data_IF_234067738968
#
_entry.id   IF_234067738968
#
_cell.length_a   1.000
_cell.length_b   1.000
_cell.length_c   1.000
_cell.angle_alpha   90.00
_cell.angle_beta   90.00
_cell.angle_gamma   90.00
#
_symmetry.space_group_name_H-M   'P 1'
#
loop_
_entity.id
_entity.type
_entity.pdbx_description
1 polymer ?
#
# COMPACT_ATOMS: atom_id res chain seq x y z
N UNK A 1 9.68 -7.19 8.69
CA UNK A 1 11.07 -7.77 9.63
C UNK A 1 11.28 -8.10 10.97
N UNK A 2 10.60 -7.28 11.49
CA UNK A 2 10.44 -7.61 13.75
C UNK A 2 9.67 -8.73 13.59
N UNK A 3 8.55 -8.65 13.09
CA UNK A 3 7.84 -10.20 13.25
C UNK A 3 8.44 -11.51 12.80
N UNK A 4 9.16 -11.28 11.87
CA UNK A 4 9.86 -12.58 11.78
C UNK A 4 11.37 -12.67 12.53
N UNK A 5 11.92 -11.54 12.94
CA UNK A 5 12.59 -11.73 13.86
C UNK A 5 12.02 -12.44 15.32
N UNK A 6 11.38 -11.52 15.45
CA UNK A 6 10.41 -12.21 17.06
C UNK A 6 10.32 -13.75 16.80
N UNK A 7 9.97 -14.21 15.68
CA UNK A 7 9.80 -15.65 15.35
C UNK A 7 10.56 -16.73 15.94
N UNK A 8 12.14 -16.19 15.73
CA UNK A 8 13.44 -16.61 16.33
C UNK A 8 12.90 -17.38 17.38
N UNK A 9 12.78 -16.13 18.35
CA UNK A 9 12.71 -15.88 19.85
C UNK A 9 12.26 -17.23 20.19
N UNK A 10 10.67 -17.06 19.63
CA UNK A 10 9.83 -18.09 19.81
C UNK A 10 9.96 -19.46 19.53
N UNK A 11 10.75 -19.58 18.83
CA UNK A 11 11.42 -20.77 18.46
C UNK A 11 12.48 -21.21 19.52
N UNK A 12 12.73 -20.43 19.98
CA UNK A 12 14.59 -20.15 20.93
C UNK A 12 13.83 -20.70 22.07
N UNK A 13 12.19 -20.63 22.71
CA UNK A 13 11.93 -20.62 23.83
C UNK A 13 11.54 -22.13 23.98
N UNK A 14 11.00 -22.78 22.58
CA UNK A 14 11.14 -24.52 22.75
C UNK A 14 12.03 -25.17 23.12
N UNK A 15 13.34 -24.51 23.61
CA UNK A 15 14.62 -25.39 23.91
C UNK A 15 14.72 -25.41 25.41
N UNK A 16 13.42 -24.63 26.28
CA UNK A 16 13.42 -24.71 27.55
C UNK A 16 12.20 -25.62 27.66
N UNK A 17 11.74 -26.01 29.47
CA UNK A 17 10.65 -26.45 30.01
C UNK A 17 10.00 -25.38 29.87
N UNK A 18 8.27 -26.06 29.64
CA UNK A 18 7.18 -25.17 29.68
C UNK A 18 6.99 -25.54 30.95
N UNK A 19 6.69 -24.33 31.54
CA UNK A 19 5.86 -24.41 33.33
C UNK A 19 4.56 -23.57 33.34
N UNK A 20 3.77 -24.26 33.78
CA UNK A 20 2.34 -23.81 33.65
C UNK A 20 2.21 -23.98 35.21
N UNK A 21 1.15 -23.74 35.27
CA UNK A 21 0.34 -24.12 36.68
C UNK A 21 -0.91 -24.49 36.32
N UNK A 22 -1.70 -25.50 36.58
CA UNK A 22 -2.64 -26.00 36.52
C UNK A 22 -3.72 -26.18 37.90
N UNK A 23 -4.99 -26.23 37.49
CA UNK A 23 -5.66 -26.47 38.92
C UNK A 23 -7.03 -27.47 38.46
N UNK A 24 -7.03 -28.50 38.81
CA UNK A 24 -7.92 -29.41 38.73
C UNK A 24 -9.23 -29.68 39.58
N UNK A 25 -10.64 -29.73 39.66
CA UNK A 25 -11.59 -30.08 39.87
C UNK A 25 -12.76 -31.04 39.62
N UNK A 26 -12.83 -32.11 40.40
CA UNK A 26 -13.82 -32.88 39.63
C UNK A 26 -14.65 -33.98 40.47
N UNK A 27 -15.46 -34.48 40.31
CA UNK A 27 -16.48 -35.68 41.13
C UNK A 27 -16.58 -36.75 40.29
N UNK A 28 -15.56 -37.65 41.16
CA UNK A 28 -15.58 -38.77 40.74
C UNK A 28 -16.90 -40.32 41.75
N UNK A 29 -17.84 -40.55 41.45
CA UNK A 29 -18.97 -41.67 42.15
C UNK A 29 -20.01 -41.96 41.16
N UNK A 30 -20.90 -42.65 41.60
CA UNK A 30 -22.15 -43.31 41.32
C UNK A 30 -22.79 -41.87 40.90
N UNK A 31 -23.94 -42.37 39.90
CA UNK A 31 -24.66 -40.96 40.06
C UNK A 31 -25.56 -40.19 41.12
N UNK A 32 -26.23 -41.68 42.28
CA UNK A 32 -26.75 -40.98 42.93
C UNK A 32 -26.09 -40.03 43.95
N UNK A 33 -24.69 -40.43 44.77
CA UNK A 33 -23.09 -39.38 45.03
C UNK A 33 -22.98 -38.43 44.84
N UNK A 34 -23.14 -37.62 43.59
CA UNK A 34 -22.64 -37.30 42.84
C UNK A 34 -22.76 -35.96 43.78
N UNK A 35 -21.48 -35.10 44.34
CA UNK A 35 -21.15 -33.59 45.10
C UNK A 35 -21.45 -34.01 46.25
N UNK A 36 -21.27 -35.29 47.10
CA UNK A 36 -21.07 -35.28 48.30
C UNK A 36 -19.24 -35.62 48.84
N UNK A 37 -18.85 -35.20 49.95
CA UNK A 37 -17.57 -34.82 49.77
C UNK A 37 -16.38 -35.80 49.64
N UNK A 38 -16.53 -36.97 49.77
CA UNK A 38 -15.68 -37.86 49.48
C UNK A 38 -15.70 -38.75 48.33
N UNK A 39 -16.92 -37.57 47.43
CA UNK A 39 -16.24 -37.76 45.51
C UNK A 39 -16.11 -36.47 44.79
N UNK A 40 -15.68 -35.55 45.71
CA UNK A 40 -14.85 -34.43 45.58
C UNK A 40 -13.25 -34.60 45.14
N UNK A 41 -12.89 -34.57 43.94
CA UNK A 41 -11.53 -34.51 43.66
C UNK A 41 -10.86 -32.92 43.57
N UNK A 42 -9.64 -32.33 43.77
CA UNK A 42 -9.34 -31.37 43.46
C UNK A 42 -7.45 -31.53 44.02
N UNK A 43 -6.93 -30.70 42.45
CA UNK A 43 -5.88 -30.86 42.67
C UNK A 43 -5.20 -29.35 42.25
N UNK A 44 -3.92 -28.83 42.85
CA UNK A 44 -3.20 -27.44 42.08
C UNK A 44 -1.73 -27.78 42.57
N UNK A 45 -1.21 -27.33 41.39
CA UNK A 45 0.20 -27.52 41.24
C UNK A 45 0.86 -26.99 39.64
N UNK A 46 2.27 -26.82 39.97
CA UNK A 46 2.79 -26.92 39.00
C UNK A 46 2.87 -27.92 37.87
N UNK A 47 2.64 -27.89 36.45
CA UNK A 47 2.90 -28.96 35.63
C UNK A 47 4.28 -28.14 34.68
N UNK A 48 4.98 -29.19 34.78
CA UNK A 48 6.48 -28.95 33.80
C UNK A 48 6.79 -29.85 33.29
N UNK A 49 6.64 -29.50 31.95
CA UNK A 49 6.75 -30.30 30.25
C UNK A 49 7.81 -29.78 29.49
N UNK A 50 8.63 -30.77 29.23
CA UNK A 50 9.83 -30.55 28.36
C UNK A 50 10.20 -31.64 27.16
N UNK A 51 10.03 -31.45 26.15
CA UNK A 51 10.68 -32.14 25.03
C UNK A 51 12.29 -32.33 25.09
N UNK A 52 12.54 -33.72 25.31
CA UNK A 52 13.99 -34.53 25.08
C UNK A 52 13.96 -35.50 24.12
N UNK A 53 14.86 -35.44 23.27
CA UNK A 53 16.21 -34.55 22.38
C UNK A 53 15.24 -33.11 21.78
N UNK A 54 15.95 -32.57 21.85
CA UNK A 54 15.81 -30.53 21.57
C UNK A 54 16.32 -30.67 20.16
N UNK A 55 16.22 -31.67 19.31
CA UNK A 55 16.98 -32.16 18.11
C UNK A 55 15.10 -31.22 16.96
N UNK A 56 14.63 -31.70 17.15
CA UNK A 56 13.30 -31.32 16.69
C UNK A 56 13.22 -29.23 17.06
N UNK A 57 13.34 -29.05 18.25
CA UNK A 57 13.44 -27.46 18.30
C UNK A 57 14.17 -26.93 17.88
N UNK A 58 15.96 -27.50 17.52
CA UNK A 58 16.81 -26.95 16.60
C UNK A 58 16.68 -26.22 15.53
N UNK A 59 15.84 -27.72 14.44
CA UNK A 59 15.34 -27.16 13.51
C UNK A 59 14.15 -26.25 13.17
N UNK A 60 13.19 -25.92 13.88
CA UNK A 60 12.80 -24.69 14.16
C UNK A 60 13.56 -23.40 14.37
N UNK A 61 14.37 -23.70 15.22
CA UNK A 61 15.09 -22.57 15.29
C UNK A 61 15.74 -22.01 13.91
N UNK A 62 16.41 -23.19 13.32
CA UNK A 62 16.74 -22.63 11.39
C UNK A 62 16.16 -22.46 10.67
N UNK A 63 14.96 -22.89 10.81
CA UNK A 63 13.28 -22.92 9.79
C UNK A 63 12.96 -21.30 9.89
N UNK A 64 13.15 -20.64 11.42
CA UNK A 64 12.85 -19.32 11.60
C UNK A 64 13.64 -18.57 11.02
N UNK A 65 14.95 -18.82 11.36
CA UNK A 65 16.23 -18.32 10.73
C UNK A 65 16.32 -18.04 8.97
N UNK A 66 16.09 -19.16 8.46
CA UNK A 66 15.95 -19.03 6.87
C UNK A 66 14.51 -18.41 6.75
N UNK A 67 13.45 -18.36 7.57
CA UNK A 67 12.32 -17.70 6.85
C UNK A 67 12.40 -15.80 7.41
N UNK A 68 13.64 -15.53 8.42
CA UNK A 68 13.83 -14.32 8.64
C UNK A 68 14.71 -13.88 7.45
N UNK A 69 15.63 -14.23 6.27
CA UNK A 69 16.62 -14.45 5.47
C UNK A 69 15.49 -13.99 4.46
N UNK A 70 14.43 -15.22 4.09
CA UNK A 70 13.32 -14.58 3.20
C UNK A 70 12.55 -13.19 3.55
N UNK A 71 12.28 -13.31 4.70
CA UNK A 71 11.84 -11.98 4.97
C UNK A 71 12.27 -10.86 4.87
N UNK A 72 13.54 -10.56 4.54
CA UNK A 72 14.35 -9.60 4.47
C UNK A 72 14.62 -9.42 2.87
N UNK A 73 14.86 -10.58 2.31
CA UNK A 73 14.49 -10.50 0.52
C UNK A 73 13.71 -9.80 0.23
N UNK A 74 12.39 -9.99 0.68
CA UNK A 74 11.15 -9.92 0.66
C UNK A 74 11.34 -8.03 0.79
N UNK A 75 11.74 -7.90 1.55
CA UNK A 75 11.70 -6.19 2.10
C UNK A 75 12.41 -5.22 1.22
N UNK A 76 13.47 -5.73 0.74
CA UNK A 76 14.88 -5.45 -0.44
C UNK A 76 14.08 -5.39 -1.70
N UNK A 77 13.01 -6.46 -2.19
CA UNK A 77 12.00 -6.02 -3.46
C UNK A 77 11.26 -5.06 -3.17
N UNK A 78 10.32 -4.96 -2.02
CA UNK A 78 9.15 -4.13 -1.93
C UNK A 78 10.32 -2.74 -1.76
N UNK A 79 11.26 -2.48 -1.17
CA UNK A 79 11.86 -1.21 -1.35
C UNK A 79 12.49 -0.75 -2.67
N UNK A 80 12.73 -1.49 -3.51
CA UNK A 80 13.00 -1.73 -4.70
C UNK A 80 11.91 -0.89 -5.40
N UNK A 81 11.03 -1.64 -5.60
CA UNK A 81 9.66 -1.08 -6.83
C UNK A 81 8.96 -0.57 -5.84
N UNK A 82 9.01 0.49 -4.86
CA UNK A 82 8.75 1.67 -4.36
C UNK A 82 9.93 2.53 -5.02
N UNK A 83 11.04 2.53 -5.22
CA UNK A 83 11.64 3.46 -5.97
C UNK A 83 11.60 3.19 -6.95
N UNK A 84 11.06 2.23 -8.07
CA UNK A 84 10.71 2.09 -9.48
C UNK A 84 9.22 2.85 -9.27
N UNK A 85 8.32 2.78 -8.72
CA UNK A 85 7.35 3.75 -9.02
C UNK A 85 7.49 4.78 -8.81
N UNK A 86 7.98 5.37 -7.82
CA UNK A 86 8.34 6.53 -7.49
C UNK A 86 9.13 7.51 -8.91
N UNK A 87 9.90 6.83 -9.19
CA UNK A 87 10.59 6.85 -10.42
C UNK A 87 9.62 7.55 -11.94
N UNK A 88 9.12 5.86 -11.89
CA UNK A 88 8.49 5.98 -12.84
C UNK A 88 7.08 6.88 -12.87
N UNK A 89 6.46 7.05 -12.20
CA UNK A 89 5.74 8.16 -11.94
C UNK A 89 6.13 9.59 -12.00
N UNK A 90 7.46 9.99 -11.48
CA UNK A 90 8.13 11.35 -11.80
C UNK A 90 8.19 11.72 -13.33
N UNK A 91 8.74 10.09 -13.69
CA UNK A 91 9.06 10.64 -15.87
C UNK A 91 7.76 10.88 -16.04
N UNK A 92 6.73 10.01 -16.10
CA UNK A 92 5.37 9.93 -16.36
C UNK A 92 5.14 11.57 -16.29
N UNK A 93 4.67 12.04 -15.23
CA UNK A 93 4.36 13.32 -15.01
C UNK A 93 5.17 14.64 -15.75
N UNK A 94 6.71 14.54 -15.55
CA UNK A 94 7.22 15.29 -16.32
C UNK A 94 7.22 15.35 -18.08
N UNK A 95 6.68 14.17 -18.54
CA UNK A 95 6.64 13.73 -19.61
C UNK A 95 5.23 14.53 -20.73
N UNK A 96 4.13 14.09 -19.47
CA UNK A 96 2.81 15.00 -19.70
C UNK A 96 2.73 16.91 -19.43
N UNK A 97 3.72 16.72 -18.50
CA UNK A 97 3.89 18.37 -18.25
C UNK A 97 3.99 18.91 -20.23
N UNK A 98 5.51 18.79 -20.19
CA UNK A 98 6.15 18.78 -21.58
C UNK A 98 5.16 18.92 -22.77
N UNK A 99 4.28 17.59 -22.87
CA UNK A 99 3.59 17.12 -23.91
C UNK A 99 2.25 18.37 -23.74
N UNK A 100 1.88 18.57 -22.31
CA UNK A 100 1.05 20.01 -21.87
C UNK A 100 1.74 21.08 -22.80
N UNK A 101 2.57 21.48 -22.57
CA UNK A 101 3.58 22.74 -22.56
C UNK A 101 3.61 22.71 -24.19
N UNK A 102 4.02 21.68 -25.27
CA UNK A 102 3.75 21.65 -26.57
C UNK A 102 2.49 21.92 -26.95
N UNK A 103 1.70 20.97 -26.62
CA UNK A 103 0.26 21.47 -27.05
C UNK A 103 -0.48 22.67 -26.94
N UNK A 104 0.23 23.59 -25.80
CA UNK A 104 -0.15 25.11 -25.54
C UNK A 104 0.29 25.88 -26.73
N UNK A 105 1.65 25.41 -27.01
CA UNK A 105 2.19 26.92 -28.18
C UNK A 105 1.45 26.42 -29.67
N UNK A 106 1.37 24.82 -29.30
CA UNK A 106 0.74 24.30 -30.85
C UNK A 106 -0.68 25.08 -31.05
N UNK A 107 -1.37 25.40 -29.72
CA UNK A 107 -2.45 26.11 -29.67
C UNK A 107 -3.10 27.44 -30.22
N UNK A 108 -1.69 28.13 -29.53
CA UNK A 108 -1.54 29.55 -29.95
C UNK A 108 -0.96 29.89 -31.45
N UNK A 109 -0.17 28.96 -32.19
CA UNK A 109 0.29 29.30 -33.57
C UNK A 109 -1.10 28.81 -34.28
N UNK A 110 -2.43 27.34 -33.91
CA UNK A 110 -3.35 27.29 -34.38
C UNK A 110 -3.90 28.21 -34.71
N UNK A 111 -4.43 29.08 -33.43
CA UNK A 111 -5.36 30.13 -32.99
C UNK A 111 -5.00 31.37 -34.13
N UNK A 112 -3.63 31.89 -33.92
CA UNK A 112 -3.34 32.86 -35.11
C UNK A 112 -3.36 32.28 -36.63
N UNK A 113 -3.22 31.04 -37.09
CA UNK A 113 -3.52 30.56 -38.16
C UNK A 113 -4.77 30.54 -39.05
N UNK A 114 -6.05 30.25 -37.64
CA UNK A 114 -6.89 30.74 -38.01
C UNK A 114 -7.82 31.69 -38.19
N UNK A 115 -7.20 32.51 -37.33
CA UNK A 115 -7.30 34.36 -37.51
C UNK A 115 -6.98 34.66 -38.78
N UNK A 116 -6.01 34.42 -38.83
CA UNK A 116 -5.49 34.96 -40.04
C UNK A 116 -6.11 34.26 -41.19
N UNK A 117 -6.92 33.12 -41.33
CA UNK A 117 -7.57 32.49 -42.46
C UNK A 117 -8.51 32.85 -42.84
N UNK A 118 -9.02 33.59 -41.47
CA UNK A 118 -10.34 33.68 -41.69
C UNK A 118 -10.64 35.52 -42.17
N UNK A 119 -9.69 36.41 -41.58
CA UNK A 119 -9.47 37.61 -42.46
C UNK A 119 -9.10 37.56 -43.79
N UNK A 120 -8.46 36.46 -44.55
CA UNK A 120 -8.37 36.27 -45.98
C UNK A 120 -9.52 35.66 -46.58
N UNK A 121 -10.15 34.90 -45.97
CA UNK A 121 -12.14 34.72 -46.38
C UNK A 121 -12.39 35.76 -46.35
N UNK A 122 -12.51 36.43 -45.30
CA UNK A 122 -13.54 37.86 -45.26
C UNK A 122 -13.38 38.75 -46.66
N UNK A 123 -11.92 39.25 -46.93
CA UNK A 123 -10.99 39.56 -48.03
C UNK A 123 -11.28 39.04 -49.20
N UNK A 124 -12.15 37.73 -49.67
CA UNK A 124 -11.94 37.29 -50.69
C UNK A 124 -10.85 36.69 -51.26
N UNK A 125 -10.01 36.28 -50.17
CA UNK A 125 -8.70 35.78 -50.82
C UNK A 125 -8.01 34.35 -50.17
N UNK A 126 -9.18 33.63 -49.38
CA UNK A 126 -9.14 32.51 -48.95
C UNK A 126 -10.65 31.89 -49.18
N UNK A 127 -9.96 30.45 -49.84
CA UNK A 127 -11.51 29.63 -50.05
C UNK A 127 -12.39 29.22 -48.38
N UNK A 128 -13.44 29.14 -48.37
CA UNK A 128 -14.08 28.63 -47.37
C UNK A 128 -13.75 27.21 -47.07
N UNK A 129 -13.11 26.32 -47.37
CA UNK A 129 -12.55 25.00 -47.22
C UNK A 129 -11.45 25.59 -46.28
N UNK A 130 -10.86 26.47 -46.53
CA UNK A 130 -8.83 27.01 -46.29
C UNK A 130 -9.91 27.46 -44.69
N UNK A 131 -10.62 28.24 -44.34
CA UNK A 131 -11.08 28.65 -43.29
C UNK A 131 -12.06 27.87 -42.47
N UNK A 132 -12.62 26.84 -42.65
CA UNK A 132 -12.93 25.68 -42.32
C UNK A 132 -11.75 24.49 -41.87
N UNK A 133 -10.82 24.20 -42.50
CA UNK A 133 -9.72 23.56 -42.08
C UNK A 133 -8.88 24.08 -41.27
N UNK A 134 -8.78 25.61 -41.17
CA UNK A 134 -8.20 26.09 -40.22
C UNK A 134 -8.93 25.73 -38.94
N UNK A 135 -9.90 26.54 -38.41
CA UNK A 135 -11.08 26.49 -37.41
C UNK A 135 -10.98 24.34 -36.98
N UNK A 136 -11.27 23.94 -37.79
CA UNK A 136 -11.05 22.89 -37.11
C UNK A 136 -9.86 22.15 -36.61
N UNK A 137 -8.12 22.40 -37.03
CA UNK A 137 -7.05 22.07 -36.60
C UNK A 137 -7.21 22.63 -35.36
N UNK A 138 -7.76 24.14 -35.28
CA UNK A 138 -7.26 25.14 -33.78
C UNK A 138 -8.09 24.49 -33.00
N UNK A 139 -9.76 23.70 -33.47
CA UNK A 139 -10.62 23.41 -32.11
C UNK A 139 -10.00 21.83 -31.88
N UNK A 140 -9.09 21.25 -32.58
CA UNK A 140 -8.72 20.12 -32.74
C UNK A 140 -7.89 19.36 -31.73
N UNK A 141 -6.85 20.97 -31.69
CA UNK A 141 -5.82 21.27 -30.88
C UNK A 141 -5.66 21.48 -29.21
N UNK A 142 -6.69 22.44 -29.56
CA UNK A 142 -7.68 22.88 -28.14
C UNK A 142 -8.00 21.79 -27.50
N UNK A 143 -9.10 20.49 -27.97
CA UNK A 143 -9.34 18.65 -27.37
C UNK A 143 -8.02 18.44 -26.73
N UNK A 144 -7.19 18.46 -27.77
CA UNK A 144 -6.07 17.62 -27.22
C UNK A 144 -5.12 18.15 -25.67
N UNK A 145 -5.15 19.91 -25.83
CA UNK A 145 -4.88 20.12 -24.81
C UNK A 145 -5.67 20.45 -23.11
N UNK A 146 -6.93 20.48 -23.65
CA UNK A 146 -8.00 19.89 -22.39
C UNK A 146 -7.46 18.47 -21.69
N UNK A 147 -7.81 17.80 -23.00
CA UNK A 147 -7.22 16.46 -22.40
C UNK A 147 -5.43 16.30 -21.62
N UNK A 148 -4.55 16.56 -22.22
CA UNK A 148 -3.49 16.78 -21.50
C UNK A 148 -3.40 17.71 -20.44
N UNK A 149 -3.91 18.96 -19.71
CA UNK A 149 -4.34 19.16 -18.44
C UNK A 149 -4.76 17.92 -17.56
N UNK A 150 -6.09 17.34 -18.27
CA UNK A 150 -6.72 15.87 -17.55
C UNK A 150 -5.59 15.26 -17.12
N UNK A 151 -4.73 14.78 -18.12
CA UNK A 151 -4.07 13.57 -17.78
C UNK A 151 -2.45 14.36 -16.74
N UNK A 152 -1.88 15.56 -17.02
CA UNK A 152 -0.84 16.15 -16.01
C UNK A 152 -1.60 15.93 -14.60
N UNK A 153 -3.12 16.72 -14.16
CA UNK A 153 -3.74 16.06 -13.18
C UNK A 153 -3.61 14.42 -12.72
N UNK A 154 -3.61 13.67 -13.08
CA UNK A 154 -3.59 12.35 -13.18
C UNK A 154 -2.72 11.98 -12.73
N UNK A 155 -1.24 12.15 -13.22
CA UNK A 155 -0.41 12.08 -13.08
C UNK A 155 0.32 12.31 -12.17
N UNK A 156 -0.26 13.67 -11.25
CA UNK A 156 0.24 14.14 -10.08
C UNK A 156 -0.07 13.54 -9.21
N UNK A 157 -1.57 13.14 -9.23
CA UNK A 157 -2.18 12.33 -8.23
C UNK A 157 -1.36 11.02 -8.16
N UNK A 158 -1.04 10.59 -9.44
CA UNK A 158 -0.16 8.74 -9.34
C UNK A 158 0.84 9.26 -8.65
N UNK A 159 1.03 10.14 -8.64
CA UNK A 159 3.03 10.54 -8.01
C UNK A 159 2.66 10.40 -6.63
N UNK A 160 1.81 11.15 -6.61
CA UNK A 160 1.29 11.34 -5.23
C UNK A 160 1.30 10.87 -4.26
N UNK A 161 0.31 9.38 -4.94
CA UNK A 161 0.26 8.13 -3.97
C UNK A 161 1.14 6.98 -4.29
N UNK A 162 2.51 7.35 -5.62
CA UNK A 162 3.33 6.64 -5.18
C UNK A 162 4.73 6.73 -4.47
N UNK A 163 4.84 8.10 -3.61
CA UNK A 163 5.20 8.80 -2.53
C UNK A 163 4.70 8.79 -1.15
N UNK A 164 3.50 7.69 -1.12
CA UNK A 164 3.07 7.31 0.11
C UNK A 164 2.00 8.73 0.44
N UNK A 165 1.21 9.50 0.07
CA UNK A 165 0.39 10.23 0.10
C UNK A 165 -0.56 10.67 0.59
N UNK A 166 -1.33 10.70 1.88
CA UNK A 166 -2.71 10.41 2.06
C UNK A 166 -2.36 10.04 3.30
N UNK A 167 -1.45 9.36 4.23
CA UNK A 167 -1.26 8.81 5.46
C UNK A 167 -1.69 10.12 6.32
N UNK A 168 -1.42 11.63 6.24
CA UNK A 168 -1.59 12.60 7.36
C UNK A 168 -3.01 12.85 7.41
N UNK A 169 -3.84 12.53 6.53
CA UNK A 169 -5.58 12.77 6.58
C UNK A 169 -6.04 12.33 7.94
N UNK A 170 -5.27 11.70 8.02
CA UNK A 170 -5.55 10.29 9.77
C UNK A 170 -5.85 10.42 11.09
N UNK A 171 -4.43 11.81 11.08
CA UNK A 171 -4.20 12.04 12.36
C UNK A 171 -4.95 12.86 13.12
N UNK A 172 -5.97 13.91 12.97
CA UNK A 172 -6.44 15.37 13.10
C UNK A 172 -7.70 14.97 13.85
N UNK A 173 -8.10 13.75 13.92
CA UNK A 173 -8.86 14.38 15.52
C UNK A 173 -9.25 13.21 16.14
N UNK A 174 -8.05 12.54 17.23
CA UNK A 174 -8.23 12.82 18.61
C UNK A 174 -8.47 13.96 19.36
N UNK A 175 -9.67 14.69 19.82
CA UNK A 175 -9.55 15.51 20.78
C UNK A 175 -8.93 15.08 22.12
N UNK A 176 -8.19 15.50 22.81
CA UNK A 176 -8.16 15.17 24.29
C UNK A 176 -9.69 14.92 25.01
N UNK A 177 -9.62 13.74 25.45
CA UNK A 177 -10.42 13.26 26.17
C UNK A 177 -10.44 14.01 27.83
N UNK A 178 -10.91 14.70 27.43
CA UNK A 178 -11.17 15.52 29.32
C UNK A 178 -11.46 15.17 30.19
N UNK A 179 -10.28 14.23 31.17
CA UNK A 179 -11.23 13.71 32.35
C UNK A 179 -11.49 14.48 33.22
N UNK A 180 -12.83 14.10 33.83
CA UNK A 180 -13.54 14.36 34.86
C UNK A 180 -12.60 15.06 36.62
#
# INVERSE_FOLDING_TARGET
LAAATARIGVATGALYPDISIGATIGTVGILDDLGTAPTNRWGFGPLISWSVPTNGARARIHEAEAATQGALAHFDGVVLNAIRETQTGLAQYTAQLQRRDALSEAGESAKEAAGQTHRFFQAGRASFLADLQATRTYTDVRAQLAAANTQVAMSQIDLFLALGGGWESGRTHAAPVSKP
#
